data_IF_458336270890
#
_entry.id   IF_458336270890
#
_cell.length_a   1.000
_cell.length_b   1.000
_cell.length_c   1.000
_cell.angle_alpha   90.00
_cell.angle_beta   90.00
_cell.angle_gamma   90.00
#
_symmetry.space_group_name_H-M   'P 1'
#
loop_
_entity.id
_entity.type
_entity.pdbx_description
1 polymer ?
#
# COMPACT_ATOMS: atom_id res chain seq x y z
N UNK A 1 -12.95 -14.30 -8.10
CA UNK A 1 -12.91 -13.40 -7.57
C UNK A 1 -11.80 -12.47 -7.24
N UNK A 2 -12.24 -11.64 -6.79
CA UNK A 2 -11.53 -10.63 -6.02
C UNK A 2 -10.66 -10.84 -4.42
N UNK A 3 -9.80 -10.60 -4.23
CA UNK A 3 -9.63 -10.67 -2.74
C UNK A 3 -9.75 -9.52 -2.14
N UNK A 4 -9.86 -9.37 -0.74
CA UNK A 4 -10.01 -8.39 -0.10
C UNK A 4 -8.32 -8.52 0.68
N UNK A 5 -8.26 -6.99 0.39
CA UNK A 5 -6.41 -6.72 0.84
C UNK A 5 -6.17 -7.56 1.99
N UNK A 6 -6.40 -7.53 2.82
CA UNK A 6 -6.61 -8.04 4.40
C UNK A 6 -6.11 -9.68 4.23
N UNK A 7 -6.73 -10.00 3.00
CA UNK A 7 -6.06 -12.02 2.21
C UNK A 7 -4.70 -11.68 1.71
N UNK A 8 -4.18 -10.65 1.16
CA UNK A 8 -3.36 -10.40 0.53
C UNK A 8 -2.15 -9.90 0.82
N UNK A 9 -2.28 -8.70 1.78
CA UNK A 9 -0.93 -8.58 2.91
C UNK A 9 -1.40 -8.23 3.93
N UNK A 10 -0.08 -8.38 4.86
CA UNK A 10 -0.07 -8.40 6.34
C UNK A 10 0.59 -7.17 7.19
N UNK A 11 0.31 -7.50 7.84
CA UNK A 11 1.37 -5.91 8.85
C UNK A 11 2.68 -6.45 8.62
N UNK A 12 2.93 -5.55 8.41
CA UNK A 12 5.40 -5.91 8.30
C UNK A 12 5.34 -5.24 6.98
N UNK A 13 4.56 -5.84 6.03
CA UNK A 13 4.81 -6.12 4.92
C UNK A 13 5.20 -4.34 4.01
N UNK A 14 6.22 -4.47 3.11
CA UNK A 14 6.51 -3.45 2.84
C UNK A 14 5.99 -3.12 1.08
N UNK A 15 5.05 -2.01 0.99
CA UNK A 15 4.72 -1.81 -0.10
C UNK A 15 4.58 -0.56 -0.49
N UNK A 16 3.78 -0.29 -1.81
CA UNK A 16 4.33 1.27 -2.39
C UNK A 16 2.39 2.09 -2.38
N UNK A 17 1.89 2.77 -2.24
CA UNK A 17 0.68 3.63 -1.85
C UNK A 17 0.95 4.56 -2.92
N UNK A 18 0.05 4.33 -3.73
CA UNK A 18 -0.01 5.43 -4.80
C UNK A 18 -0.89 7.04 -4.45
N UNK A 19 -0.69 7.61 -5.13
CA UNK A 19 -0.56 9.10 -4.42
C UNK A 19 -0.86 10.15 -5.76
N UNK A 20 -2.01 10.77 -5.87
CA UNK A 20 -2.22 11.58 -6.74
C UNK A 20 -2.82 13.08 -6.47
N UNK A 21 -2.06 14.01 -7.04
CA UNK A 21 -2.76 15.23 -6.29
C UNK A 21 -2.57 16.45 -7.66
N UNK A 22 -2.57 17.94 -7.21
CA UNK A 22 -2.21 18.19 -8.32
C UNK A 22 -0.86 18.70 -9.17
N UNK A 23 0.09 18.20 -8.43
CA UNK A 23 1.26 18.50 -8.91
C UNK A 23 1.41 16.78 -9.74
N UNK A 24 0.61 15.87 -9.38
CA UNK A 24 0.93 14.49 -10.20
C UNK A 24 0.97 13.62 -9.42
N UNK A 25 1.06 12.49 -10.36
CA UNK A 25 1.03 10.99 -9.76
C UNK A 25 2.11 10.33 -9.21
N UNK A 26 2.29 9.67 -7.73
CA UNK A 26 3.33 9.15 -7.90
C UNK A 26 2.93 7.41 -6.67
N UNK A 27 3.96 6.82 -6.92
CA UNK A 27 3.96 5.86 -6.02
C UNK A 27 4.94 5.76 -4.65
N UNK A 28 4.70 5.87 -3.21
CA UNK A 28 5.49 6.15 -2.09
C UNK A 28 5.59 4.99 -1.35
N UNK A 29 6.94 4.69 -0.76
CA UNK A 29 7.24 3.42 -0.18
C UNK A 29 6.13 3.74 1.42
N UNK A 30 5.63 2.47 1.46
CA UNK A 30 5.65 2.64 3.04
C UNK A 30 5.31 1.22 3.65
N UNK A 31 4.40 0.90 5.14
CA UNK A 31 4.55 -0.32 5.65
C UNK A 31 3.01 -0.59 5.93
N UNK A 32 2.61 -1.76 5.95
CA UNK A 32 1.35 -1.74 6.46
C UNK A 32 1.47 -2.09 8.00
N UNK A 33 0.93 -1.66 8.61
CA UNK A 33 0.78 -1.73 9.88
C UNK A 33 -0.12 -2.61 11.44
N UNK A 34 -1.43 -2.19 9.84
CA UNK A 34 -2.57 -2.84 10.41
C UNK A 34 -3.80 -3.20 9.41
N UNK A 35 -4.12 -4.24 9.91
CA UNK A 35 -5.51 -4.71 8.68
C UNK A 35 -7.06 -4.36 9.45
N UNK A 36 -7.73 -3.73 8.81
CA UNK A 36 -8.84 -3.24 9.55
C UNK A 36 -9.81 -3.24 8.11
N UNK A 37 -10.84 -4.29 7.60
CA UNK A 37 -11.56 -4.55 6.79
C UNK A 37 -12.35 -3.07 6.43
N UNK A 38 -12.64 -2.67 5.47
CA UNK A 38 -12.45 -3.17 3.98
C UNK A 38 -11.05 -2.82 3.64
N UNK A 39 -10.20 -2.74 4.14
CA UNK A 39 -8.80 -2.08 4.01
C UNK A 39 -7.66 -2.29 4.94
N UNK A 40 -7.00 -1.46 4.80
CA UNK A 40 -5.41 -1.87 5.80
C UNK A 40 -4.90 -0.42 6.26
N UNK A 41 -4.20 -0.34 7.25
CA UNK A 41 -3.16 1.12 7.26
C UNK A 41 -1.99 1.03 6.81
N UNK A 42 -1.30 1.92 6.46
CA UNK A 42 -0.25 1.85 5.75
C UNK A 42 0.31 3.11 6.68
N UNK A 43 2.08 3.34 6.95
CA UNK A 43 2.86 4.24 7.41
C UNK A 43 4.08 4.55 6.34
N UNK A 44 3.97 5.87 5.61
CA UNK A 44 4.88 6.43 5.32
C UNK A 44 5.95 6.92 5.63
N UNK A 45 6.81 6.87 4.86
CA UNK A 45 8.04 7.40 5.55
C UNK A 45 7.99 8.63 6.15
N UNK A 46 7.45 9.13 6.12
CA UNK A 46 7.06 10.30 7.12
C UNK A 46 5.83 10.82 8.06
N UNK A 47 5.72 9.53 8.54
CA UNK A 47 5.05 9.21 9.73
C UNK A 47 3.38 9.03 9.55
N UNK A 48 3.22 9.70 8.18
CA UNK A 48 1.90 9.02 8.53
C UNK A 48 1.25 8.10 8.05
N UNK A 49 0.36 8.06 8.12
CA UNK A 49 -0.69 6.88 8.55
C UNK A 49 -2.06 7.02 7.37
N UNK A 50 -2.14 5.88 6.70
CA UNK A 50 -3.18 6.25 5.24
C UNK A 50 -3.97 4.79 5.34
N UNK A 51 -5.18 4.70 5.00
CA UNK A 51 -6.05 3.70 5.27
C UNK A 51 -6.41 3.96 3.65
N UNK A 52 -6.20 2.43 3.33
CA UNK A 52 -5.80 1.84 1.63
C UNK A 52 -7.54 1.05 1.58
N UNK A 53 -7.83 1.36 0.87
CA UNK A 53 -9.25 -0.13 0.90
C UNK A 53 -9.18 -0.34 -0.92
N UNK A 54 -8.42 0.40 -1.69
CA UNK A 54 -8.79 -0.02 -3.11
C UNK A 54 -7.05 -0.67 -3.52
N UNK A 55 -7.53 -1.66 -4.37
CA UNK A 55 -6.12 -2.34 -4.52
C UNK A 55 -5.51 -2.11 -5.17
N UNK A 56 -6.03 -1.19 -6.33
CA UNK A 56 -5.22 -0.56 -7.52
C UNK A 56 -4.19 0.72 -6.90
N UNK A 57 -4.61 0.96 -5.62
CA UNK A 57 -3.62 1.87 -5.01
C UNK A 57 -2.39 1.56 -4.29
N UNK A 58 -2.47 0.18 -4.22
CA UNK A 58 -1.22 -0.24 -3.38
C UNK A 58 -0.37 -1.43 -4.03
N UNK A 59 0.68 -1.45 -3.77
CA UNK A 59 1.45 -2.69 -4.50
C UNK A 59 2.66 -3.02 -4.12
N UNK A 60 3.09 -4.58 -4.26
CA UNK A 60 4.03 -4.83 -2.78
C UNK A 60 5.55 -3.85 -3.60
N UNK A 61 5.65 -3.37 -2.97
CA UNK A 61 7.27 -2.91 -2.69
C UNK A 61 8.40 -3.80 -2.81
N UNK A 62 9.07 -3.62 -3.94
CA UNK A 62 10.19 -4.64 -4.54
C UNK A 62 10.02 -5.29 -5.32
N UNK A 63 8.77 -5.58 -5.76
CA UNK A 63 8.62 -6.68 -6.87
C UNK A 63 8.94 -6.54 -8.03
N UNK A 64 9.06 -5.29 -8.56
CA UNK A 64 9.81 -4.84 -9.39
C UNK A 64 11.04 -5.02 -9.53
N UNK A 65 11.80 -4.65 -8.31
CA UNK A 65 13.23 -5.15 -8.55
C UNK A 65 13.86 -6.31 -8.20
N UNK A 66 13.12 -7.65 -8.07
CA UNK A 66 13.21 -8.94 -7.88
C UNK A 66 12.46 -9.09 -8.93
N UNK A 67 12.47 -8.77 -10.17
CA UNK A 67 12.00 -9.20 -11.41
C UNK A 67 12.95 -9.78 -12.53
N UNK A 68 13.82 -8.86 -12.06
CA UNK A 68 15.26 -9.15 -12.53
C UNK A 68 15.62 -10.67 -12.33
#
# INVERSE_FOLDING_TARGET
>A
MPRRLAEIYQPGDQVEIFFSDKTGEEWRPAKIVALQHPGLWARTADGNLWFVTNGRHIRRSGENATSG
#
